data_IF_419044189597
#
_entry.id   IF_419044189597
#
_cell.length_a   1.000
_cell.length_b   1.000
_cell.length_c   1.000
_cell.angle_alpha   90.00
_cell.angle_beta   90.00
_cell.angle_gamma   90.00
#
_symmetry.space_group_name_H-M   'P 1'
#
loop_
_entity.id
_entity.type
_entity.pdbx_description
1 polymer ?
#
# COMPACT_ATOMS: atom_id res chain seq x y z
N UNK A 1 5.22 -23.32 9.12
CA UNK A 1 5.21 -22.02 9.85
C UNK A 1 3.75 -21.54 9.43
N UNK A 2 2.91 -21.13 10.72
CA UNK A 2 1.47 -20.97 10.67
C UNK A 2 1.28 -19.01 10.54
N UNK A 3 1.52 -18.13 9.96
CA UNK A 3 0.73 -17.06 9.96
C UNK A 3 -0.09 -16.68 9.19
N UNK A 4 -1.52 -16.52 9.56
CA UNK A 4 -2.40 -16.03 9.53
C UNK A 4 -2.45 -14.20 10.35
N UNK A 5 -2.18 -13.34 9.08
CA UNK A 5 -2.15 -12.03 9.32
C UNK A 5 -3.09 -11.56 9.15
N UNK A 6 -3.81 -11.39 9.90
CA UNK A 6 -5.75 -10.47 9.39
C UNK A 6 -5.35 -8.81 9.36
N UNK A 7 -4.44 -8.39 8.02
CA UNK A 7 -4.36 -6.70 8.39
C UNK A 7 -5.57 -6.34 8.04
N UNK A 8 -6.73 -6.29 9.22
CA UNK A 8 -8.43 -5.85 8.63
C UNK A 8 -8.72 -6.06 7.78
N UNK A 9 -9.82 -5.33 7.25
CA UNK A 9 -10.56 -5.30 6.12
C UNK A 9 -9.63 -5.20 4.27
N UNK A 10 -8.11 -4.80 4.77
CA UNK A 10 -7.53 -4.85 3.93
C UNK A 10 -6.53 -5.97 2.62
N UNK A 11 -6.61 -6.60 4.01
CA UNK A 11 -5.75 -7.88 3.50
C UNK A 11 -6.28 -8.84 3.54
N UNK A 12 -6.52 -10.63 2.79
CA UNK A 12 -6.71 -11.49 3.35
C UNK A 12 -5.78 -12.82 2.56
N UNK A 13 -5.18 -13.41 3.86
CA UNK A 13 -4.41 -14.90 3.74
C UNK A 13 -5.23 -15.65 3.39
N UNK A 14 -5.07 -16.61 2.35
CA UNK A 14 -5.78 -17.93 2.16
C UNK A 14 -4.78 -19.46 2.14
N UNK A 15 -4.74 -19.70 3.17
CA UNK A 15 -4.15 -20.98 3.32
C UNK A 15 -4.70 -22.24 2.13
N UNK A 16 -4.56 -22.96 2.12
CA UNK A 16 -5.18 -24.39 1.19
C UNK A 16 -5.21 -25.30 1.88
N UNK A 17 -6.84 -25.68 1.70
CA UNK A 17 -7.62 -26.95 2.72
C UNK A 17 -7.36 -28.08 2.27
N UNK A 18 -6.85 -27.87 1.16
CA UNK A 18 -7.02 -28.82 -0.34
C UNK A 18 -6.05 -28.87 -1.43
N UNK A 19 -5.13 -29.83 -1.70
CA UNK A 19 -4.52 -29.56 -2.78
C UNK A 19 -5.05 -29.07 -4.02
N UNK A 20 -4.60 -27.73 -4.80
CA UNK A 20 -4.64 -27.13 -5.41
C UNK A 20 -5.98 -26.78 -6.09
N UNK A 21 -6.69 -26.23 -5.06
CA UNK A 21 -8.08 -25.77 -5.59
C UNK A 21 -8.26 -24.37 -4.03
N UNK A 22 -8.70 -23.82 -4.67
CA UNK A 22 -9.67 -22.64 -3.28
C UNK A 22 -10.86 -22.04 -3.85
N UNK A 23 -11.93 -22.36 -3.55
CA UNK A 23 -12.98 -21.71 -4.35
C UNK A 23 -13.89 -20.44 -4.03
N UNK A 24 -13.44 -19.31 -4.10
CA UNK A 24 -13.93 -17.69 -3.39
C UNK A 24 -14.67 -16.84 -3.88
N UNK A 25 -15.82 -16.06 -3.25
CA UNK A 25 -16.43 -14.72 -3.88
C UNK A 25 -16.56 -13.76 -3.86
N UNK A 26 -15.36 -13.08 -4.54
CA UNK A 26 -14.74 -11.66 -4.76
C UNK A 26 -15.57 -10.47 -5.32
N UNK A 27 -16.48 -9.90 -4.43
CA UNK A 27 -17.80 -8.76 -4.79
C UNK A 27 -16.77 -7.08 -5.06
N UNK A 28 -15.59 -7.69 -4.67
CA UNK A 28 -14.73 -6.13 -5.02
C UNK A 28 -13.43 -6.73 -5.92
N UNK A 29 -12.21 -5.66 -6.16
CA UNK A 29 -11.39 -5.42 -6.88
C UNK A 29 -10.31 -6.38 -5.96
N UNK A 30 -9.24 -7.15 -6.33
CA UNK A 30 -8.29 -7.99 -5.58
C UNK A 30 -7.28 -7.92 -6.03
N UNK A 31 -6.37 -7.77 -5.70
CA UNK A 31 -4.69 -8.05 -6.17
C UNK A 31 -3.87 -9.00 -5.33
N UNK A 32 -3.17 -9.64 -6.62
CA UNK A 32 -2.14 -10.80 -5.94
C UNK A 32 -1.02 -9.71 -5.08
N UNK A 33 -0.75 -10.44 -3.52
CA UNK A 33 0.31 -9.75 -2.96
C UNK A 33 1.47 -10.62 -2.97
N UNK A 34 2.57 -10.36 -3.16
CA UNK A 34 3.34 -8.79 -3.73
C UNK A 34 2.86 -8.76 -5.05
N UNK A 35 2.57 -9.17 -5.75
CA UNK A 35 2.99 -8.88 -7.26
C UNK A 35 2.31 -7.48 -7.78
N UNK A 36 0.97 -7.28 -6.97
CA UNK A 36 0.31 -6.37 -7.38
C UNK A 36 -0.91 -6.32 -8.65
N UNK A 37 -0.72 -7.56 -9.32
CA UNK A 37 -1.53 -8.02 -10.42
C UNK A 37 -3.37 -8.19 -10.00
N UNK A 38 -3.72 -7.46 -10.96
CA UNK A 38 -5.34 -7.66 -10.24
C UNK A 38 -6.02 -9.20 -11.17
N UNK A 39 -6.41 -9.76 -9.51
CA UNK A 39 -7.33 -10.90 -10.00
C UNK A 39 -8.76 -10.73 -10.87
N UNK A 40 -8.54 -11.21 -12.26
CA UNK A 40 -9.52 -11.03 -13.28
C UNK A 40 -10.75 -11.60 -13.12
N UNK A 41 -11.42 -11.86 -11.79
CA UNK A 41 -12.55 -12.30 -11.72
C UNK A 41 -13.37 -11.73 -10.14
N UNK A 42 -14.43 -11.11 -10.35
CA UNK A 42 -14.91 -10.22 -9.34
C UNK A 42 -16.91 -10.63 -9.70
N UNK A 43 -17.10 -11.10 -8.65
CA UNK A 43 -18.53 -11.48 -8.52
C UNK A 43 -18.61 -13.14 -8.81
N UNK A 44 -17.76 -13.98 -8.83
CA UNK A 44 -18.04 -14.97 -8.93
C UNK A 44 -16.88 -15.85 -8.04
N UNK A 45 -16.98 -16.82 -7.90
CA UNK A 45 -16.21 -18.13 -7.08
C UNK A 45 -14.70 -18.59 -8.18
N UNK A 46 -14.13 -18.38 -7.96
CA UNK A 46 -12.78 -18.57 -8.36
C UNK A 46 -12.16 -19.57 -7.75
N UNK A 47 -11.74 -20.37 -8.83
CA UNK A 47 -10.28 -21.53 -8.57
C UNK A 47 -8.83 -21.09 -8.52
N UNK A 48 -8.64 -20.72 -7.42
CA UNK A 48 -7.23 -20.01 -7.32
C UNK A 48 -5.84 -21.59 -7.35
N UNK A 49 -4.49 -21.30 -7.92
CA UNK A 49 -3.57 -22.00 -7.71
C UNK A 49 -3.20 -21.77 -6.49
N UNK A 50 -2.80 -22.54 -5.25
CA UNK A 50 -2.29 -23.19 -4.41
C UNK A 50 -1.45 -23.92 -4.06
N UNK A 51 -0.74 -24.24 -4.95
CA UNK A 51 0.48 -25.76 -4.26
C UNK A 51 0.64 -25.31 -2.93
N UNK A 52 1.84 -26.50 -2.80
CA UNK A 52 1.99 -26.77 -1.30
C UNK A 52 2.87 -25.22 -0.74
N UNK A 53 3.75 -24.98 -1.73
CA UNK A 53 4.68 -24.47 -1.66
C UNK A 53 4.28 -22.67 -1.45
N UNK A 54 3.08 -22.53 -1.90
CA UNK A 54 2.45 -20.73 -2.04
C UNK A 54 1.35 -21.14 -0.97
N UNK A 55 1.36 -20.00 -0.55
CA UNK A 55 -0.40 -19.00 0.39
C UNK A 55 -0.58 -17.74 -0.81
N UNK A 56 -1.64 -17.79 -1.10
CA UNK A 56 -2.37 -16.88 -1.73
C UNK A 56 -3.06 -16.23 -0.46
N UNK A 57 -2.27 -14.84 -0.96
CA UNK A 57 -2.40 -13.24 0.07
C UNK A 57 -2.89 -12.57 -1.43
N UNK A 58 -4.48 -11.78 -1.01
CA UNK A 58 -4.24 -10.45 -1.85
C UNK A 58 -5.23 -9.58 -1.04
N UNK A 59 -4.79 -8.55 -1.40
CA UNK A 59 -5.17 -7.23 -1.33
C UNK A 59 -6.39 -6.62 -1.49
N UNK A 60 -7.52 -6.19 -1.03
CA UNK A 60 -8.61 -5.66 -1.24
C UNK A 60 -8.27 -4.22 -1.58
N UNK A 61 -9.00 -4.08 -3.17
CA UNK A 61 -9.17 -2.50 -3.60
C UNK A 61 -9.74 -1.66 -2.74
N UNK A 62 -9.57 -0.77 -2.75
CA UNK A 62 -9.57 0.76 -1.68
C UNK A 62 -8.72 0.87 -0.59
N UNK A 63 -7.86 0.38 -0.23
CA UNK A 63 -6.94 0.06 0.76
C UNK A 63 -5.33 0.52 0.34
N UNK A 64 -4.67 1.35 1.01
CA UNK A 64 -3.48 1.52 1.15
C UNK A 64 -2.80 0.76 2.33
N UNK A 65 -1.92 0.54 2.18
CA UNK A 65 -1.21 -0.67 3.61
C UNK A 65 0.56 0.36 3.12
N UNK A 66 0.80 0.56 4.59
CA UNK A 66 2.38 1.20 5.04
C UNK A 66 2.77 -0.08 5.29
N UNK A 67 4.39 -0.43 5.04
CA UNK A 67 5.19 -1.51 4.91
C UNK A 67 6.77 -0.65 5.34
N UNK A 68 7.17 -1.64 6.16
CA UNK A 68 8.59 -1.33 6.00
C UNK A 68 9.15 -2.82 5.62
N UNK A 69 10.43 -2.51 4.68
CA UNK A 69 11.29 -3.82 4.44
C UNK A 69 12.34 -4.46 5.63
N UNK A 70 11.84 -5.59 6.04
CA UNK A 70 12.30 -6.03 6.70
C UNK A 70 13.75 -6.30 6.91
N UNK A 71 14.13 -5.62 8.24
CA UNK A 71 15.37 -5.65 9.34
C UNK A 71 15.81 -7.09 9.52
N UNK A 72 17.21 -7.17 9.87
CA UNK A 72 17.55 -8.59 9.92
C UNK A 72 16.71 -8.85 11.68
N UNK A 73 16.50 -7.85 12.28
CA UNK A 73 15.74 -8.41 13.47
C UNK A 73 14.87 -6.89 13.36
N UNK A 74 13.96 -6.96 14.29
CA UNK A 74 13.03 -5.70 14.65
C UNK A 74 13.26 -4.28 14.78
N UNK A 75 14.57 -4.36 15.55
CA UNK A 75 14.88 -2.72 15.42
C UNK A 75 15.58 -2.28 14.41
N UNK A 76 16.59 -3.32 13.79
CA UNK A 76 16.70 -2.38 12.72
C UNK A 76 16.02 -2.53 11.52
N UNK A 77 14.41 -3.34 11.65
CA UNK A 77 13.88 -3.29 10.68
C UNK A 77 12.95 -1.54 10.79
N UNK A 78 12.72 -1.22 12.18
CA UNK A 78 12.12 0.14 12.22
C UNK A 78 12.78 1.69 11.97
N UNK A 79 14.13 1.20 11.46
CA UNK A 79 15.11 2.14 10.68
C UNK A 79 14.91 2.14 9.36
N UNK A 80 13.78 1.06 9.06
CA UNK A 80 14.05 1.03 7.81
C UNK A 80 13.04 2.21 6.96
N UNK A 81 13.04 2.90 5.62
CA UNK A 81 12.47 3.81 4.77
C UNK A 81 10.49 2.70 4.48
N UNK A 82 9.28 3.29 4.75
CA UNK A 82 8.72 3.15 4.17
C UNK A 82 8.33 2.93 2.88
N UNK A 83 7.35 1.78 2.77
CA UNK A 83 7.00 1.37 1.46
C UNK A 83 5.21 1.45 1.50
N UNK A 84 4.33 2.32 0.71
CA UNK A 84 3.47 2.64 0.67
C UNK A 84 2.69 1.23 -0.63
N UNK A 85 2.19 0.36 -0.12
CA UNK A 85 1.07 0.14 -1.13
C UNK A 85 -0.31 0.34 -1.51
N UNK A 86 -0.87 0.51 -2.30
CA UNK A 86 -1.99 0.84 -2.82
C UNK A 86 -2.70 0.33 -3.78
N UNK A 87 -4.33 -0.57 -3.15
CA UNK A 87 -4.90 -0.88 -4.23
C UNK A 87 -5.96 0.02 -4.52
N UNK A 88 -5.84 0.48 -5.75
CA UNK A 88 -6.96 1.39 -6.61
C UNK A 88 -8.45 0.26 -5.61
N UNK A 89 -9.49 1.02 -5.79
CA UNK A 89 -11.34 0.78 -5.53
C UNK A 89 -11.26 0.60 -7.12
N UNK A 90 -12.52 0.03 -7.48
CA UNK A 90 -12.80 -0.25 -8.87
C UNK A 90 -13.44 1.51 -9.35
N UNK A 91 -13.24 2.59 -8.18
CA UNK A 91 -13.46 3.76 -8.50
C UNK A 91 -12.41 4.48 -8.55
N UNK A 92 -11.08 3.76 -8.53
CA UNK A 92 -9.86 4.62 -8.18
C UNK A 92 -9.18 4.74 -7.46
N UNK A 93 -10.14 5.15 -5.79
CA UNK A 93 -9.70 5.49 -4.62
C UNK A 93 -9.28 4.70 -3.77
N UNK A 94 -8.39 4.59 -2.93
CA UNK A 94 -7.89 4.13 -1.44
C UNK A 94 -7.89 4.66 -0.16
N UNK A 95 -7.91 4.05 1.07
CA UNK A 95 -7.78 4.83 2.34
C UNK A 95 -6.59 3.73 2.72
N UNK A 96 -5.65 4.82 3.79
CA UNK A 96 -5.20 3.63 5.08
C UNK A 96 -5.15 4.36 6.12
N UNK A 97 -4.14 4.40 7.22
CA UNK A 97 -3.35 4.98 8.35
C UNK A 97 -2.63 4.08 8.33
N UNK A 98 -1.51 4.62 9.75
CA UNK A 98 0.06 4.67 10.28
C UNK A 98 -0.34 4.98 11.50
N UNK A 99 0.09 4.07 12.69
CA UNK A 99 0.06 4.45 13.49
C UNK A 99 1.59 4.15 14.32
N UNK A 100 2.49 4.90 14.70
CA UNK A 100 3.80 4.84 14.58
C UNK A 100 4.04 5.83 16.23
N UNK A 101 4.52 4.75 17.38
CA UNK A 101 5.19 5.30 18.72
C UNK A 101 6.30 4.31 18.73
N UNK A 102 6.97 4.38 20.27
CA UNK A 102 8.28 3.69 20.33
C UNK A 102 8.26 2.38 19.78
N UNK A 103 7.00 1.50 20.49
CA UNK A 103 6.68 -0.20 20.34
C UNK A 103 6.60 -0.82 22.04
N UNK A 104 6.74 -0.02 23.02
CA UNK A 104 7.37 -0.74 24.24
C UNK A 104 6.39 0.14 25.05
N UNK A 105 6.11 1.85 25.42
CA UNK A 105 5.60 2.44 26.45
C UNK A 105 4.73 2.29 26.52
N UNK A 106 3.37 1.77 26.97
CA UNK A 106 2.10 1.55 27.79
C UNK A 106 1.35 2.93 27.91
N UNK A 107 2.06 4.06 27.91
CA UNK A 107 1.32 5.25 27.94
C UNK A 107 1.45 6.10 26.81
N UNK A 108 1.78 5.65 25.49
CA UNK A 108 1.89 6.23 24.64
C UNK A 108 0.89 7.40 23.43
N UNK A 109 -0.47 6.61 23.83
CA UNK A 109 -1.62 6.78 23.44
C UNK A 109 -2.11 8.22 24.67
N UNK A 110 -2.16 8.10 26.04
CA UNK A 110 -2.24 8.74 26.66
C UNK A 110 -1.79 10.25 27.17
N UNK A 111 0.11 10.08 26.78
CA UNK A 111 1.05 11.12 26.53
C UNK A 111 0.86 11.53 25.34
N UNK A 112 0.31 11.24 24.05
CA UNK A 112 0.39 11.85 22.90
C UNK A 112 1.65 11.09 22.33
N UNK A 113 2.25 10.60 22.84
CA UNK A 113 3.85 10.01 22.38
C UNK A 113 3.59 8.95 21.11
N UNK A 114 3.58 9.86 20.23
CA UNK A 114 3.15 8.76 18.76
C UNK A 114 3.11 9.82 17.15
N UNK A 115 3.09 9.28 16.43
CA UNK A 115 2.80 9.99 14.81
C UNK A 115 1.21 9.04 14.46
N UNK A 116 0.30 9.81 14.04
CA UNK A 116 -0.57 8.90 13.60
C UNK A 116 -0.88 10.26 11.84
N UNK A 117 -0.46 8.67 10.70
CA UNK A 117 -0.94 9.50 9.47
C UNK A 117 -2.14 9.13 8.98
N UNK A 118 -2.89 9.20 8.00
CA UNK A 118 -3.70 9.53 7.38
C UNK A 118 -3.48 9.00 5.92
N UNK A 119 -3.87 8.26 5.09
CA UNK A 119 -3.46 8.08 3.73
C UNK A 119 -4.76 8.07 2.78
N UNK A 120 -4.62 9.55 2.05
CA UNK A 120 -5.99 8.98 0.61
C UNK A 120 -5.55 9.24 -0.42
N UNK A 121 -6.18 8.23 -1.76
CA UNK A 121 -6.01 7.95 -2.50
C UNK A 121 -7.20 8.82 -3.61
N UNK A 122 -7.15 10.04 -4.23
CA UNK A 122 -8.63 10.65 -5.01
C UNK A 122 -8.35 10.68 -6.26
N UNK A 123 -8.98 10.65 -7.03
CA UNK A 123 -8.53 11.26 -8.98
C UNK A 123 -7.18 11.32 -8.54
N UNK A 124 -6.05 10.49 -8.73
CA UNK A 124 -4.57 10.15 -9.21
C UNK A 124 -3.37 11.09 -8.22
N UNK A 125 -4.44 11.56 -7.04
CA UNK A 125 -4.00 12.00 -5.68
C UNK A 125 -3.85 11.38 -4.45
N UNK A 126 -2.26 10.59 -3.93
CA UNK A 126 -1.85 10.47 -2.93
C UNK A 126 -2.09 11.58 -2.11
N UNK A 127 -2.67 11.48 -0.65
CA UNK A 127 -2.40 12.46 0.09
C UNK A 127 -1.98 11.84 1.57
N UNK A 128 -0.61 12.08 1.88
CA UNK A 128 -0.53 11.92 3.19
C UNK A 128 -0.64 13.23 4.32
N UNK A 129 -1.34 12.67 4.97
CA UNK A 129 -1.96 13.48 6.28
C UNK A 129 -1.18 13.37 7.64
N UNK A 130 -0.11 13.89 8.08
CA UNK A 130 0.17 14.09 9.43
C UNK A 130 -0.78 14.18 10.37
N UNK A 131 -1.97 13.70 10.98
CA UNK A 131 -2.46 14.28 11.84
C UNK A 131 -1.90 14.37 13.67
N UNK A 132 -1.69 13.49 13.92
CA UNK A 132 -0.68 13.79 15.25
C UNK A 132 1.14 13.44 14.83
N UNK A 133 2.05 14.42 14.99
CA UNK A 133 3.10 14.46 14.37
C UNK A 133 4.64 14.40 16.15
N UNK A 134 4.30 14.06 16.77
CA UNK A 134 4.64 14.24 18.47
C UNK A 134 6.21 13.18 18.57
N UNK A 135 5.73 11.97 17.95
CA UNK A 135 7.27 11.10 17.98
C UNK A 135 8.19 11.58 17.44
N UNK A 136 9.43 12.18 17.71
CA UNK A 136 10.65 12.69 17.25
C UNK A 136 11.45 11.41 16.45
N UNK A 137 11.53 10.51 17.52
CA UNK A 137 13.09 9.72 17.39
C UNK A 137 12.79 8.64 16.41
N UNK A 138 11.90 8.51 15.41
CA UNK A 138 12.03 7.92 14.50
C UNK A 138 12.18 8.40 12.95
N UNK A 139 13.10 7.84 12.29
CA UNK A 139 13.16 8.62 10.56
C UNK A 139 11.84 8.31 9.66
N UNK A 140 10.71 8.95 10.01
CA UNK A 140 9.50 8.47 9.01
C UNK A 140 9.40 8.52 7.67
N UNK A 141 10.33 8.17 7.36
CA UNK A 141 11.02 8.01 5.73
C UNK A 141 10.36 7.23 4.87
N UNK A 142 9.74 7.68 3.94
CA UNK A 142 9.12 7.43 2.43
C UNK A 142 9.96 6.86 1.70
N UNK A 143 9.93 5.95 1.12
CA UNK A 143 11.30 6.02 0.12
C UNK A 143 10.31 5.40 -1.30
N UNK A 144 9.20 4.53 -1.36
CA UNK A 144 8.46 3.92 -2.66
C UNK A 144 7.06 4.15 -2.56
N UNK A 145 6.54 4.03 -3.22
CA UNK A 145 4.69 4.20 -3.31
C UNK A 145 4.54 3.32 -4.40
N UNK A 146 3.60 2.08 -4.36
CA UNK A 146 3.36 1.42 -5.47
C UNK A 146 1.79 1.40 -5.83
N UNK A 147 1.12 1.49 -7.01
CA UNK A 147 0.03 1.93 -6.95
C UNK A 147 -0.59 0.65 -7.89
N UNK A 148 -1.53 -0.27 -7.39
CA UNK A 148 -1.65 -1.24 -8.59
C UNK A 148 -3.43 -0.85 -9.13
N UNK A 149 -3.49 -1.00 -10.35
CA UNK A 149 -4.84 -0.59 -10.82
C UNK A 149 -5.14 0.31 -11.62
N UNK A 150 -3.83 1.36 -12.05
CA UNK A 150 -3.66 2.68 -12.50
C UNK A 150 -3.90 2.53 -14.24
N UNK A 151 -4.95 2.60 -14.21
CA UNK A 151 -6.06 2.10 -15.79
C UNK A 151 -5.37 2.50 -17.02
N UNK A 152 -4.77 3.92 -16.85
CA UNK A 152 -4.61 4.70 -17.97
C UNK A 152 -2.54 4.71 -17.75
N UNK A 153 -1.89 4.94 -19.41
CA UNK A 153 -0.56 5.19 -19.19
C UNK A 153 -0.06 6.96 -18.28
N UNK A 154 0.51 6.31 -17.30
CA UNK A 154 0.93 7.33 -16.46
C UNK A 154 2.02 8.50 -17.43
N UNK A 155 2.06 9.66 -17.27
CA UNK A 155 2.47 10.42 -18.85
C UNK A 155 3.48 11.80 -16.95
N UNK A 156 3.32 11.87 -16.03
CA UNK A 156 3.90 12.56 -15.46
C UNK A 156 3.59 12.34 -14.10
N UNK A 157 4.48 12.24 -12.82
CA UNK A 157 4.61 12.17 -11.32
C UNK A 157 5.26 13.52 -11.05
N UNK A 158 4.80 14.08 -9.90
CA UNK A 158 5.09 15.07 -9.15
C UNK A 158 4.91 14.90 -7.63
N UNK A 159 6.04 15.04 -7.12
CA UNK A 159 6.03 15.16 -5.54
C UNK A 159 5.75 16.52 -4.97
N UNK A 160 4.88 16.65 -3.80
CA UNK A 160 4.28 18.28 -3.06
C UNK A 160 5.06 19.23 -4.35
N UNK A 161 3.45 18.80 -5.59
CA UNK A 161 3.98 20.26 -6.80
C UNK A 161 5.17 20.14 -7.27
N UNK A 162 5.93 19.43 -6.96
CA UNK A 162 7.35 19.06 -7.94
C UNK A 162 7.65 18.21 -8.61
N UNK A 163 8.23 18.42 -9.86
CA UNK A 163 8.24 17.41 -10.93
C UNK A 163 9.63 16.52 -10.19
N UNK A 164 8.57 15.02 -10.08
CA UNK A 164 9.46 13.89 -10.18
C UNK A 164 9.79 12.76 -11.27
N UNK A 165 11.19 12.41 -11.43
CA UNK A 165 11.45 11.74 -12.99
C UNK A 165 11.89 10.06 -12.16
N UNK A 166 11.89 9.70 -11.09
CA UNK A 166 11.72 8.24 -10.93
C UNK A 166 10.60 7.50 -10.50
N UNK A 167 9.52 7.04 -11.57
CA UNK A 167 8.69 6.25 -11.66
C UNK A 167 9.47 5.28 -13.18
N UNK A 168 8.28 4.45 -12.56
CA UNK A 168 8.04 3.18 -14.02
C UNK A 168 6.30 3.17 -14.08
N UNK A 169 6.05 2.81 -14.71
CA UNK A 169 4.82 2.30 -15.30
C UNK A 169 4.63 1.03 -16.30
N UNK A 170 4.01 -0.36 -15.61
CA UNK A 170 3.48 -1.02 -16.02
C UNK A 170 2.36 -1.32 -17.22
N UNK A 171 2.36 -1.01 -18.45
CA UNK A 171 0.93 -1.10 -18.75
C UNK A 171 0.30 -2.57 -19.10
N UNK A 172 1.14 -3.43 -19.13
CA UNK A 172 0.52 -4.94 -19.02
C UNK A 172 -0.23 -5.28 -17.46
N UNK A 173 0.48 -4.61 -16.38
CA UNK A 173 0.04 -5.23 -15.49
C UNK A 173 -0.65 -3.94 -14.25
N UNK A 174 -0.97 -2.99 -15.15
CA UNK A 174 -1.20 -1.57 -14.60
C UNK A 174 -1.00 -1.18 -13.23
N UNK A 175 0.54 -1.10 -13.15
CA UNK A 175 1.40 -0.97 -11.87
C UNK A 175 2.00 0.41 -12.35
N UNK A 176 1.74 1.33 -11.29
CA UNK A 176 2.94 3.02 -11.07
C UNK A 176 3.87 2.35 -9.71
N UNK A 177 4.95 2.64 -10.10
CA UNK A 177 5.89 2.67 -8.88
C UNK A 177 6.68 4.01 -9.19
N UNK A 178 6.64 4.49 -8.00
CA UNK A 178 7.67 5.73 -7.46
C UNK A 178 8.54 5.57 -6.46
N UNK A 179 9.50 5.92 -6.79
CA UNK A 179 11.01 5.00 -6.25
C UNK A 179 11.90 6.02 -6.08
N UNK A 180 12.90 6.33 -5.30
CA UNK A 180 13.89 7.37 -4.87
C UNK A 180 13.21 8.19 -4.11
N UNK A 181 12.10 8.23 -3.18
CA UNK A 181 10.96 9.12 -2.74
C UNK A 181 12.14 10.25 -1.68
N UNK A 182 12.71 9.68 -1.07
CA UNK A 182 13.31 9.98 0.54
C UNK A 182 12.67 11.50 1.04
N UNK A 183 11.67 10.90 0.85
CA UNK A 183 10.19 12.07 1.76
C UNK A 183 10.22 11.82 3.44
N UNK A 184 10.48 12.67 4.04
CA UNK A 184 10.18 13.00 5.06
C UNK A 184 8.58 13.02 5.88
N UNK A 185 8.25 12.29 5.92
CA UNK A 185 6.60 11.81 6.22
C UNK A 185 5.68 13.38 7.58
N UNK A 186 7.41 13.72 8.22
CA UNK A 186 6.60 14.77 9.06
C UNK A 186 7.43 16.05 8.75
N UNK A 187 7.96 16.31 7.81
CA UNK A 187 8.46 17.32 7.16
C UNK A 187 7.51 18.40 7.02
N UNK A 188 6.31 18.20 6.52
CA UNK A 188 4.63 19.14 7.20
C UNK A 188 3.44 18.09 6.78
N UNK A 189 2.54 19.27 7.46
CA UNK A 189 1.32 18.77 8.33
C UNK A 189 0.52 17.48 6.79
N UNK A 190 0.94 18.09 5.79
CA UNK A 190 0.03 17.60 4.35
C UNK A 190 1.27 17.18 3.29
N UNK A 191 1.11 16.03 2.44
CA UNK A 191 2.42 15.57 1.70
C UNK A 191 1.51 15.08 0.02
N UNK A 192 1.90 15.62 -0.96
CA UNK A 192 1.08 15.04 -1.82
C UNK A 192 1.89 14.29 -2.73
N UNK A 193 1.56 13.33 -3.34
CA UNK A 193 2.24 12.49 -5.24
C UNK A 193 1.21 12.19 -5.70
N UNK A 194 1.01 13.15 -6.98
CA UNK A 194 0.56 12.80 -8.16
C UNK A 194 0.76 12.67 -9.18
N UNK A 195 -0.10 11.84 -10.56
CA UNK A 195 0.56 11.49 -11.21
C UNK A 195 -0.68 12.09 -12.55
N UNK A 196 -0.30 12.38 -13.85
CA UNK A 196 -1.14 12.79 -14.65
C UNK A 196 -1.34 11.34 -15.55
N UNK A 197 -2.45 11.04 -16.24
CA UNK A 197 -2.39 10.14 -17.32
C UNK A 197 -3.16 10.75 -18.40
N UNK A 198 -2.37 9.86 -19.73
CA UNK A 198 -2.95 10.12 -21.06
C UNK A 198 -4.38 10.14 -21.38
N UNK A 199 -4.76 10.96 -21.39
CA UNK A 199 -6.72 11.35 -22.12
C UNK A 199 -6.82 10.52 -23.39
N UNK A 200 -7.20 9.08 -23.64
CA UNK A 200 -7.58 8.05 -24.58
C UNK A 200 -8.87 9.08 -25.08
N UNK A 201 -8.49 9.76 -26.01
CA UNK A 201 -9.73 10.27 -27.20
C UNK A 201 -10.24 9.12 -27.59
N UNK A 202 -11.47 8.48 -27.16
CA UNK A 202 -12.48 7.39 -27.52
C UNK A 202 -13.24 8.35 -29.31
#
# INVERSE_FOLDING_TARGET
>A
MRFALIVSNAAVARPALRLNAQNFHMEDVWYHFPSGVQVNVVGVFADLDAPLEKINIHMRGGFIIPMQIPGDNLMLGRGNSFTLLIAQSALGNATGNLFWDDGDSMDSIETSTYNYFEFSLVSNTLTINATVANYKNSPMRLDLVRVFGVSKPVTNVTVNEKDHKEYFYNIPDQILIVYGLDMDMLAQLIQTIEWTTTTICV
#
